data_IF_852719471359
#
_entry.id   IF_852719471359
#
_cell.length_a   1.000
_cell.length_b   1.000
_cell.length_c   1.000
_cell.angle_alpha   90.00
_cell.angle_beta   90.00
_cell.angle_gamma   90.00
#
_symmetry.space_group_name_H-M   'P 1'
#
loop_
_entity.id
_entity.type
_entity.pdbx_description
1 polymer ?
#
# COMPACT_ATOMS: atom_id res chain seq x y z
N UNK A 1 -19.37 -6.58 2.48
CA UNK A 1 -18.02 -6.97 3.39
C UNK A 1 -17.62 -5.92 4.68
N UNK A 2 -17.42 -6.94 5.64
CA UNK A 2 -16.45 -6.21 6.94
C UNK A 2 -15.43 -5.31 6.19
N UNK A 3 -15.27 -4.04 6.42
CA UNK A 3 -13.85 -3.49 6.51
C UNK A 3 -12.77 -4.08 7.50
N UNK A 4 -11.81 -4.65 6.65
CA UNK A 4 -10.31 -4.85 7.13
C UNK A 4 -9.75 -3.78 8.52
N UNK A 5 -9.10 -4.08 9.32
CA UNK A 5 -8.21 -3.04 9.29
C UNK A 5 -6.93 -2.91 9.01
N UNK A 6 -6.54 -3.33 7.69
CA UNK A 6 -5.41 -3.07 7.36
C UNK A 6 -5.60 -2.10 5.90
N UNK A 7 -7.23 -1.88 6.07
CA UNK A 7 -7.17 -0.05 4.81
C UNK A 7 -6.81 1.15 6.16
N UNK A 8 -6.02 1.57 6.02
CA UNK A 8 -5.53 3.17 6.42
C UNK A 8 -5.48 3.83 5.58
N UNK A 9 -6.10 3.83 4.64
CA UNK A 9 -6.34 4.62 3.58
C UNK A 9 -7.14 6.40 4.26
N UNK A 10 -7.76 6.32 4.79
CA UNK A 10 -8.27 7.46 5.77
C UNK A 10 -7.16 8.13 6.68
N UNK A 11 -6.15 7.39 7.01
CA UNK A 11 -4.82 8.36 7.06
C UNK A 11 -3.99 9.06 6.44
N UNK A 12 -4.20 8.43 4.98
CA UNK A 12 -4.03 9.14 3.95
C UNK A 12 -4.42 10.61 2.95
N UNK A 13 -5.65 10.09 2.92
CA UNK A 13 -6.95 11.00 2.51
C UNK A 13 -7.89 10.87 3.26
N UNK A 14 -8.38 12.12 3.52
CA UNK A 14 -9.98 12.26 4.42
C UNK A 14 -10.58 13.74 3.68
N UNK A 15 -11.97 13.73 3.25
CA UNK A 15 -12.49 14.95 3.11
C UNK A 15 -12.35 15.26 1.53
N UNK A 16 -11.79 14.62 0.47
CA UNK A 16 -11.29 14.76 -0.75
C UNK A 16 -9.95 15.18 -0.98
N UNK A 17 -9.37 15.47 0.36
CA UNK A 17 -8.33 15.99 0.49
C UNK A 17 -7.19 14.98 1.26
N UNK A 18 -5.47 15.20 1.16
CA UNK A 18 -4.23 14.24 1.46
C UNK A 18 -4.33 14.97 2.88
N UNK A 19 -3.97 13.95 3.82
CA UNK A 19 -4.10 14.43 5.16
C UNK A 19 -2.47 15.02 5.17
N UNK A 20 -1.99 16.04 6.09
CA UNK A 20 -0.85 16.59 6.80
C UNK A 20 -0.13 15.35 7.10
N UNK A 21 -0.26 14.12 7.22
CA UNK A 21 0.59 13.23 7.22
C UNK A 21 1.17 12.46 6.32
N UNK A 22 0.05 12.52 4.76
CA UNK A 22 0.73 12.37 3.37
C UNK A 22 1.04 13.36 2.70
N UNK A 23 0.59 14.53 3.05
CA UNK A 23 1.54 15.64 2.39
C UNK A 23 2.94 16.01 2.86
N UNK A 24 2.91 15.50 3.98
CA UNK A 24 4.50 15.94 4.54
C UNK A 24 5.19 14.88 3.69
N UNK A 25 4.90 13.63 3.66
CA UNK A 25 5.38 12.44 2.90
C UNK A 25 5.25 12.74 1.02
N UNK A 26 4.42 13.50 1.00
CA UNK A 26 4.53 14.45 -1.19
C UNK A 26 5.68 14.89 -1.02
N UNK A 27 5.79 16.05 0.07
CA UNK A 27 6.24 16.88 -0.07
C UNK A 27 8.20 16.73 -0.11
N UNK A 28 8.42 15.67 0.85
CA UNK A 28 9.54 15.25 1.03
C UNK A 28 10.07 14.12 -0.16
N UNK A 29 9.22 13.92 -0.89
CA UNK A 29 9.73 13.27 -2.18
C UNK A 29 9.79 13.82 -3.51
N UNK A 30 8.65 14.90 -3.14
CA UNK A 30 8.89 16.43 -4.60
C UNK A 30 10.11 16.93 -4.13
N UNK A 31 10.63 17.03 -2.81
CA UNK A 31 11.50 18.08 -3.02
C UNK A 31 13.12 16.99 -2.89
N UNK A 32 12.88 15.82 -2.91
CA UNK A 32 14.23 15.21 -3.09
C UNK A 32 14.31 15.15 -5.05
N UNK A 33 13.39 14.76 -5.19
CA UNK A 33 13.47 14.79 -6.69
C UNK A 33 13.53 15.92 -7.56
N UNK A 34 13.52 17.36 -7.34
CA UNK A 34 13.43 18.13 -7.40
C UNK A 34 15.00 18.74 -7.30
N UNK A 35 15.80 17.98 -6.11
CA UNK A 35 16.99 18.41 -5.53
C UNK A 35 18.07 18.05 -6.51
N UNK A 36 17.46 16.23 -6.87
CA UNK A 36 18.63 16.17 -7.64
C UNK A 36 18.11 16.08 -9.82
N UNK A 37 17.71 17.29 -9.72
CA UNK A 37 17.12 17.86 -11.22
C UNK A 37 18.64 19.10 -10.83
N UNK A 38 19.29 19.22 -11.75
CA UNK A 38 20.09 20.28 -11.92
C UNK A 38 20.11 20.90 -12.78
N UNK A 39 18.86 22.38 -12.73
CA UNK A 39 19.18 22.57 -13.89
C UNK A 39 19.75 23.52 -14.56
N UNK A 40 19.64 23.20 -15.96
CA UNK A 40 21.24 24.18 -16.72
C UNK A 40 20.63 23.68 -18.22
N UNK A 41 20.81 24.57 -19.52
CA UNK A 41 20.40 24.61 -20.49
C UNK A 41 19.63 25.75 -21.23
N UNK A 42 19.90 26.27 -22.34
CA UNK A 42 19.13 26.84 -23.25
C UNK A 42 17.94 26.32 -23.30
N UNK A 43 17.12 26.53 -22.62
CA UNK A 43 15.68 26.20 -22.84
C UNK A 43 14.94 27.38 -23.56
N UNK A 44 14.05 26.99 -24.74
CA UNK A 44 13.35 27.85 -25.34
C UNK A 44 12.63 29.14 -24.62
N UNK A 45 12.34 30.45 -25.00
CA UNK A 45 11.56 30.72 -24.35
C UNK A 45 10.11 31.04 -24.76
N UNK A 46 9.26 31.49 -24.41
CA UNK A 46 7.74 31.43 -24.58
C UNK A 46 6.67 30.58 -23.77
N UNK A 47 5.81 30.61 -23.88
CA UNK A 47 4.34 30.17 -23.41
C UNK A 47 4.36 28.72 -24.50
N UNK A 48 3.57 27.59 -23.82
CA UNK A 48 3.88 26.61 -25.07
C UNK A 48 2.69 25.26 -24.07
N UNK A 49 1.89 24.88 -24.74
CA UNK A 49 1.27 23.79 -24.70
C UNK A 49 1.71 22.51 -24.26
N UNK A 50 2.15 21.42 -23.44
CA UNK A 50 2.82 20.56 -23.18
C UNK A 50 1.32 19.35 -23.00
N UNK A 51 1.45 18.11 -23.77
CA UNK A 51 0.49 17.20 -23.54
C UNK A 51 0.71 15.58 -23.33
N UNK A 52 0.84 15.57 -21.91
CA UNK A 52 1.14 14.02 -21.59
C UNK A 52 0.08 13.21 -22.17
N UNK A 53 0.59 11.83 -22.20
CA UNK A 53 -0.60 11.15 -23.34
C UNK A 53 0.34 9.38 -22.74
N UNK A 54 -0.57 8.54 -22.21
CA UNK A 54 -0.14 6.96 -22.16
C UNK A 54 0.67 6.22 -23.50
N UNK A 55 0.65 5.72 -23.27
CA UNK A 55 2.01 4.81 -24.22
C UNK A 55 1.04 3.33 -24.30
N UNK A 56 0.60 3.02 -22.83
CA UNK A 56 0.09 1.30 -22.21
C UNK A 56 -1.42 2.16 -21.59
N UNK A 57 -1.71 0.87 -21.52
CA UNK A 57 -3.38 1.05 -20.85
C UNK A 57 -2.58 0.73 -19.15
N UNK A 58 -3.78 1.36 -18.54
CA UNK A 58 -3.62 0.96 -17.06
C UNK A 58 -4.75 2.00 -16.03
N UNK A 59 -4.08 2.07 -15.04
CA UNK A 59 -4.80 3.12 -14.00
C UNK A 59 -3.72 4.32 -13.93
N UNK A 60 -4.44 5.46 -13.67
CA UNK A 60 -3.86 6.54 -13.39
C UNK A 60 -4.08 7.13 -11.57
N UNK A 61 -2.66 7.28 -10.92
CA UNK A 61 -2.55 7.80 -9.78
C UNK A 61 -1.24 8.23 -9.63
N UNK A 62 -0.86 9.23 -8.57
CA UNK A 62 0.13 9.96 -8.24
C UNK A 62 -0.56 11.28 -9.40
N UNK A 63 -1.59 12.14 -9.08
CA UNK A 63 -2.39 12.95 -9.44
C UNK A 63 -2.22 14.08 -8.21
N UNK A 64 -2.50 14.21 -7.12
CA UNK A 64 -1.98 14.73 -5.72
C UNK A 64 -0.96 14.85 -6.02
N UNK A 65 0.19 13.93 -5.80
CA UNK A 65 1.54 14.29 -6.27
C UNK A 65 2.22 15.09 -7.77
N UNK A 66 1.44 15.08 -8.51
CA UNK A 66 1.75 15.76 -9.46
C UNK A 66 1.22 17.62 -9.44
N UNK A 67 -0.20 17.76 -8.50
CA UNK A 67 -0.44 18.87 -8.40
C UNK A 67 0.43 19.68 -7.34
N UNK A 68 1.23 18.58 -6.64
CA UNK A 68 1.79 19.47 -5.42
C UNK A 68 2.63 19.50 -6.01
N UNK A 69 3.85 19.39 -7.09
CA UNK A 69 4.94 19.35 -7.78
C UNK A 69 4.60 20.95 -8.95
N UNK A 70 3.40 20.93 -9.20
CA UNK A 70 3.01 21.98 -9.95
C UNK A 70 2.90 23.37 -8.97
N UNK A 71 2.03 22.88 -7.95
CA UNK A 71 1.71 24.43 -7.48
C UNK A 71 3.37 24.74 -6.72
N UNK A 72 3.96 24.24 -6.49
CA UNK A 72 4.64 24.57 -5.78
C UNK A 72 6.68 25.14 -6.60
N UNK A 73 6.31 24.24 -7.49
CA UNK A 73 7.54 24.47 -8.96
C UNK A 73 7.58 25.08 -10.01
N UNK A 74 6.22 24.89 -10.68
CA UNK A 74 5.55 25.23 -11.59
C UNK A 74 4.05 26.11 -12.10
N UNK A 75 4.28 26.68 -10.41
CA UNK A 75 3.12 27.65 -10.36
C UNK A 75 2.33 28.22 -11.40
N UNK A 76 3.74 29.19 -12.40
CA UNK A 76 2.58 29.61 -13.31
C UNK A 76 2.14 28.93 -14.91
N UNK A 77 2.07 27.65 -14.69
CA UNK A 77 1.69 26.39 -15.45
C UNK A 77 0.40 26.18 -14.86
N UNK A 78 -0.53 26.23 -15.71
CA UNK A 78 -2.15 25.61 -15.53
C UNK A 78 -1.99 24.39 -15.94
N UNK A 79 -3.08 23.21 -15.34
CA UNK A 79 -2.77 21.88 -15.69
C UNK A 79 -4.53 21.26 -15.66
N UNK A 80 -4.42 20.75 -17.09
CA UNK A 80 -6.01 20.02 -17.37
C UNK A 80 -5.95 18.65 -17.51
N UNK A 81 -6.53 18.21 -16.32
CA UNK A 81 -6.80 16.79 -15.75
C UNK A 81 -7.41 16.26 -17.28
N UNK A 82 -7.18 15.01 -17.97
CA UNK A 82 -7.87 14.36 -18.93
C UNK A 82 -8.61 13.09 -18.75
N UNK A 83 -7.77 12.40 -17.07
CA UNK A 83 -8.15 11.12 -16.21
C UNK A 83 -8.13 12.05 -14.60
N UNK A 84 -9.34 11.77 -14.23
CA UNK A 84 -9.02 11.20 -12.75
C UNK A 84 -8.07 10.36 -12.09
N UNK A 85 -8.13 11.01 -10.71
CA UNK A 85 -7.05 9.39 -9.75
C UNK A 85 -8.13 8.26 -9.51
N UNK A 86 -7.11 7.12 -10.04
CA UNK A 86 -7.46 5.94 -10.12
C UNK A 86 -8.65 5.53 -11.43
N UNK A 87 -8.97 6.26 -12.59
CA UNK A 87 -9.20 5.83 -13.51
C UNK A 87 -8.54 5.56 -14.65
N UNK A 88 -9.24 4.74 -15.32
CA UNK A 88 -8.90 4.17 -16.18
C UNK A 88 -8.57 4.50 -17.41
N UNK A 89 -7.03 4.28 -18.09
CA UNK A 89 -6.01 4.82 -19.07
C UNK A 89 -5.99 3.83 -20.49
N UNK A 90 -6.28 4.52 -21.53
CA UNK A 90 -6.05 3.87 -22.81
C UNK A 90 -5.01 4.18 -22.99
N UNK A 91 -4.25 3.36 -24.06
CA UNK A 91 -3.16 3.77 -25.08
C UNK A 91 -2.99 4.58 -25.86
N UNK A 92 -2.28 5.67 -25.99
CA UNK A 92 -2.73 7.11 -26.78
C UNK A 92 -3.39 8.13 -26.19
N UNK A 93 -3.98 7.95 -24.97
CA UNK A 93 -5.31 8.92 -24.24
C UNK A 93 -4.20 9.86 -23.64
N UNK A 94 -4.60 11.00 -23.67
CA UNK A 94 -4.35 12.26 -22.95
C UNK A 94 -4.83 12.35 -21.72
N UNK A 95 -3.55 12.09 -20.63
CA UNK A 95 -3.76 12.07 -19.07
C UNK A 95 -3.87 13.74 -19.44
N UNK A 96 -2.97 14.37 -19.21
CA UNK A 96 -2.57 16.00 -18.93
C UNK A 96 -2.22 16.81 -19.78
N UNK A 97 -2.83 18.11 -19.71
CA UNK A 97 -2.39 18.69 -20.48
C UNK A 97 -1.95 19.87 -19.99
N UNK A 98 -0.43 21.03 -20.38
CA UNK A 98 0.21 21.98 -18.67
C UNK A 98 0.04 22.76 -19.94
N UNK A 99 -0.53 23.91 -19.64
CA UNK A 99 -0.03 25.45 -20.53
C UNK A 99 1.09 26.48 -19.22
N UNK A 100 1.94 26.99 -20.03
CA UNK A 100 2.71 27.80 -19.17
C UNK A 100 4.03 28.09 -20.05
N UNK A 101 5.34 27.93 -18.95
CA UNK A 101 6.50 28.11 -19.75
C UNK A 101 7.25 27.36 -19.86
N UNK A 102 7.94 27.30 -21.15
CA UNK A 102 8.71 26.00 -21.80
C UNK A 102 10.01 25.85 -21.21
N UNK A 103 10.39 26.45 -20.43
CA UNK A 103 11.58 26.10 -19.71
C UNK A 103 11.29 25.34 -18.74
N UNK A 104 10.37 25.66 -17.39
CA UNK A 104 10.09 25.10 -16.44
C UNK A 104 9.51 23.65 -16.68
N UNK A 105 8.32 23.46 -17.89
CA UNK A 105 7.90 22.38 -18.46
C UNK A 105 9.20 21.38 -18.57
N UNK A 106 9.90 21.89 -19.47
CA UNK A 106 11.04 20.93 -19.66
C UNK A 106 12.34 20.05 -19.02
N UNK A 107 12.42 21.21 -17.60
CA UNK A 107 12.85 20.91 -16.31
C UNK A 107 12.46 19.95 -16.03
N UNK A 108 10.86 19.99 -15.57
CA UNK A 108 10.55 19.52 -15.09
C UNK A 108 9.54 17.81 -15.19
N UNK A 109 9.85 17.87 -16.53
CA UNK A 109 9.20 16.66 -17.35
C UNK A 109 9.69 15.66 -17.02
N UNK A 110 10.96 15.67 -16.72
CA UNK A 110 10.89 13.91 -16.30
C UNK A 110 10.76 13.54 -14.99
N UNK A 111 10.72 14.36 -13.85
CA UNK A 111 10.40 14.38 -12.63
C UNK A 111 8.39 13.69 -12.65
N UNK A 112 7.97 14.78 -13.54
CA UNK A 112 6.81 14.42 -12.91
C UNK A 112 6.00 13.17 -14.34
N UNK A 113 7.02 12.48 -15.37
CA UNK A 113 6.67 11.28 -16.16
C UNK A 113 7.03 10.27 -15.28
N UNK A 114 8.14 10.48 -14.18
CA UNK A 114 8.68 9.46 -13.01
C UNK A 114 7.77 8.83 -12.43
N UNK A 115 7.26 9.92 -11.67
CA UNK A 115 5.73 10.43 -10.25
C UNK A 115 4.36 9.62 -11.11
N UNK A 116 4.12 10.30 -11.90
CA UNK A 116 2.91 9.16 -12.51
C UNK A 116 2.75 8.20 -12.84
N UNK A 117 4.15 7.83 -13.60
CA UNK A 117 4.22 6.02 -14.66
C UNK A 117 4.44 5.62 -13.32
N UNK A 118 5.18 5.71 -12.23
CA UNK A 118 5.65 4.79 -11.54
C UNK A 118 4.09 4.59 -10.61
N UNK A 119 3.69 5.69 -9.77
CA UNK A 119 2.36 5.37 -8.90
C UNK A 119 1.55 4.42 -10.14
N UNK A 120 1.05 4.84 -11.45
CA UNK A 120 0.49 4.12 -12.46
C UNK A 120 0.44 3.11 -12.31
N UNK A 121 1.72 2.47 -12.52
CA UNK A 121 2.42 1.14 -12.92
C UNK A 121 2.21 0.71 -11.40
N UNK A 122 2.77 1.10 -10.52
CA UNK A 122 1.78 0.14 -9.03
C UNK A 122 0.00 -0.12 -8.95
N UNK A 123 -0.20 0.92 -9.24
CA UNK A 123 -1.81 0.79 -9.11
C UNK A 123 -2.71 0.22 -9.98
N UNK A 124 -1.77 -0.21 -11.77
CA UNK A 124 -2.16 -0.91 -12.70
C UNK A 124 -1.99 -2.65 -11.96
N UNK A 125 -0.92 -2.90 -11.27
CA UNK A 125 -0.27 -4.02 -11.37
C UNK A 125 -1.21 -4.28 -10.34
N UNK A 126 -1.52 -3.70 -8.69
CA UNK A 126 -2.29 -4.04 -7.72
C UNK A 126 -4.05 -4.37 -8.82
N UNK A 127 -4.68 -3.51 -9.07
CA UNK A 127 -6.02 -4.00 -9.59
C UNK A 127 -5.60 -5.13 -10.00
N UNK A 128 -4.21 -5.92 -11.18
CA UNK A 128 -4.80 -7.08 -11.35
C UNK A 128 -4.71 -7.78 -10.71
N UNK A 129 -3.49 -7.81 -9.40
CA UNK A 129 -3.94 -8.88 -8.46
C UNK A 129 -5.16 -8.87 -7.70
N UNK A 130 -5.63 -7.60 -7.25
CA UNK A 130 -6.94 -7.89 -6.69
C UNK A 130 -8.09 -8.52 -7.78
N UNK A 131 -7.82 -8.15 -8.79
CA UNK A 131 -9.52 -9.19 -10.08
C UNK A 131 -8.39 -10.33 -9.87
N UNK A 132 -7.63 -10.87 -9.76
CA UNK A 132 -7.17 -11.70 -9.64
C UNK A 132 -7.36 -12.82 -8.79
N UNK A 133 -7.29 -12.36 -7.36
CA UNK A 133 -7.83 -12.63 -5.96
C UNK A 133 -8.81 -12.90 -5.57
N UNK A 134 -10.25 -12.68 -6.24
CA UNK A 134 -11.18 -12.36 -6.54
C UNK A 134 -11.87 -11.90 -4.96
N UNK A 135 -12.75 -12.77 -4.39
CA UNK A 135 -12.90 -12.20 -2.85
C UNK A 135 -11.99 -12.32 -1.91
N UNK A 136 -11.17 -12.81 -1.91
CA UNK A 136 -10.01 -12.38 -1.20
C UNK A 136 -8.82 -11.22 -1.30
N UNK A 137 -8.56 -10.03 -0.45
CA UNK A 137 -8.02 -9.18 0.08
C UNK A 137 -6.45 -9.21 -0.39
N UNK A 138 -5.86 -8.46 -1.14
CA UNK A 138 -4.68 -8.43 -1.43
C UNK A 138 -4.07 -6.78 -0.50
N UNK A 139 -2.73 -6.65 0.19
CA UNK A 139 -2.35 -5.87 0.95
C UNK A 139 -0.50 -5.28 0.42
N UNK A 140 -0.46 -3.93 1.07
CA UNK A 140 0.93 -3.66 0.87
C UNK A 140 1.65 -4.52 2.11
N UNK A 141 2.94 -4.07 2.03
CA UNK A 141 3.84 -4.17 2.78
C UNK A 141 4.86 -3.11 3.48
N UNK A 142 5.26 -2.93 4.58
CA UNK A 142 6.68 -2.18 4.78
C UNK A 142 7.63 -2.26 3.56
N UNK A 143 7.61 -2.94 2.64
CA UNK A 143 9.00 -3.34 2.01
C UNK A 143 8.44 -2.60 0.89
N UNK A 144 8.67 -0.66 1.48
CA UNK A 144 8.35 0.68 0.13
C UNK A 144 9.13 0.67 -0.44
N UNK A 145 9.65 1.37 -1.64
CA UNK A 145 10.73 1.82 -2.13
C UNK A 145 10.21 3.82 -2.27
N UNK A 146 9.12 4.22 -2.08
CA UNK A 146 9.00 5.27 -2.02
C UNK A 146 7.51 5.80 -0.82
N UNK A 147 7.95 5.17 0.46
CA UNK A 147 7.30 5.30 1.40
C UNK A 147 5.52 5.00 1.26
N UNK A 148 4.80 6.02 1.74
CA UNK A 148 3.25 6.24 1.73
C UNK A 148 2.96 6.73 0.42
N UNK A 149 3.94 6.96 -0.64
CA UNK A 149 3.36 7.08 -2.06
C UNK A 149 3.09 5.62 -2.52
N UNK A 150 3.94 4.20 -2.69
CA UNK A 150 3.57 3.17 -2.91
C UNK A 150 2.46 2.22 -2.04
N UNK A 151 2.00 2.90 -0.95
CA UNK A 151 1.12 2.66 -0.14
C UNK A 151 -0.18 3.50 -0.79
N UNK A 152 -0.28 4.44 -1.04
CA UNK A 152 -1.10 5.09 -1.94
C UNK A 152 -1.94 4.29 -3.25
N UNK A 153 -0.81 4.27 -4.04
CA UNK A 153 -1.19 3.68 -5.09
C UNK A 153 -1.06 2.23 -5.09
N UNK A 154 -1.03 1.95 -4.33
CA UNK A 154 -1.72 -0.08 -3.95
C UNK A 154 -2.93 0.50 -3.61
N UNK A 155 -3.22 1.25 -2.90
CA UNK A 155 -4.84 1.83 -2.22
C UNK A 155 -5.76 1.95 -3.50
N UNK A 156 -5.20 2.95 -4.82
CA UNK A 156 -5.91 3.65 -6.10
C UNK A 156 -6.34 2.22 -6.90
N UNK A 157 -5.36 1.26 -6.87
CA UNK A 157 -5.59 -0.25 -7.43
C UNK A 157 -6.54 -0.86 -6.90
N UNK A 158 -7.17 -0.48 -5.60
CA UNK A 158 -8.10 -1.36 -5.18
C UNK A 158 -7.00 -2.55 -4.36
N UNK A 159 -5.92 -2.13 -3.84
CA UNK A 159 -5.41 -2.95 -2.56
C UNK A 159 -5.81 -2.92 -1.47
N UNK A 160 -5.04 -2.83 0.36
CA UNK A 160 -5.26 -2.75 1.39
C UNK A 160 -3.51 -2.05 1.39
N UNK A 161 -3.65 -0.69 1.81
CA UNK A 161 -2.66 -0.11 2.74
C UNK A 161 -1.50 -0.75 3.65
N UNK A 162 -2.37 -2.10 4.38
CA UNK A 162 -1.16 -2.16 5.58
C UNK A 162 -1.35 -1.01 6.29
N UNK A 163 -0.82 -1.27 7.97
CA UNK A 163 0.10 -0.38 8.47
C UNK A 163 1.05 0.39 7.54
N UNK A 164 0.77 1.60 7.99
CA UNK A 164 1.40 2.92 7.34
C UNK A 164 3.21 2.72 8.12
N UNK A 165 3.26 2.45 8.99
CA UNK A 165 4.44 2.67 9.75
C UNK A 165 4.48 1.62 11.01
N UNK A 166 5.48 1.61 12.01
CA UNK A 166 5.43 0.91 13.24
C UNK A 166 4.57 1.35 14.29
N UNK A 167 4.11 2.58 14.55
CA UNK A 167 3.12 3.32 15.34
C UNK A 167 1.78 3.29 14.82
N UNK A 168 1.28 2.62 13.82
CA UNK A 168 0.15 3.06 13.41
C UNK A 168 -0.32 1.48 13.76
N UNK A 169 -0.17 0.24 13.41
CA UNK A 169 -0.32 -1.06 14.40
C UNK A 169 0.34 -1.83 14.72
N UNK A 170 0.80 -2.51 16.20
CA UNK A 170 1.15 -3.48 16.78
C UNK A 170 1.51 -4.59 15.82
N UNK A 171 2.61 -5.18 15.69
CA UNK A 171 3.04 -6.43 15.43
C UNK A 171 4.02 -7.04 15.88
N UNK A 172 3.68 -8.21 16.59
CA UNK A 172 4.29 -9.04 17.24
C UNK A 172 5.14 -9.76 16.58
N UNK A 173 6.51 -10.10 16.42
CA UNK A 173 6.98 -11.13 15.84
C UNK A 173 7.94 -11.76 16.43
N UNK A 174 8.51 -13.18 15.73
CA UNK A 174 9.58 -13.85 16.65
C UNK A 174 10.23 -13.12 17.16
N UNK A 175 11.17 -12.32 16.54
CA UNK A 175 12.22 -11.47 17.34
C UNK A 175 11.52 -10.66 18.65
N UNK A 176 10.52 -10.35 18.63
CA UNK A 176 9.40 -9.88 20.02
C UNK A 176 9.57 -11.01 20.80
N UNK A 177 8.96 -12.05 19.77
CA UNK A 177 8.98 -13.48 21.09
C UNK A 177 9.81 -13.93 21.90
N UNK A 178 10.88 -13.94 21.06
CA UNK A 178 12.43 -14.85 21.44
C UNK A 178 12.80 -13.55 22.20
N UNK A 179 12.92 -12.36 22.27
CA UNK A 179 13.54 -11.46 23.21
C UNK A 179 12.53 -11.53 24.43
N UNK A 180 11.49 -11.80 24.59
CA UNK A 180 10.35 -11.90 25.71
C UNK A 180 10.19 -13.05 26.52
N UNK A 181 11.24 -14.20 25.96
CA UNK A 181 11.01 -15.66 26.20
C UNK A 181 12.10 -15.65 27.76
N UNK A 182 11.31 -16.47 28.76
CA UNK A 182 12.21 -16.52 30.27
C UNK A 182 12.74 -18.11 29.64
N UNK A 183 13.96 -17.84 30.79
CA UNK A 183 14.45 -18.97 30.90
C UNK A 183 14.11 -20.19 31.34
N UNK A 184 14.40 -21.41 30.32
CA UNK A 184 13.25 -22.52 30.44
C UNK A 184 11.70 -22.25 29.83
N UNK A 185 11.21 -21.35 29.41
CA UNK A 185 10.01 -20.92 28.81
C UNK A 185 9.95 -21.84 27.32
N UNK A 186 8.86 -22.22 26.96
CA UNK A 186 8.13 -22.60 25.77
C UNK A 186 7.88 -21.64 24.95
N UNK A 187 8.19 -22.29 23.75
CA UNK A 187 7.67 -20.82 22.85
C UNK A 187 5.99 -20.82 22.85
N UNK A 188 4.98 -21.43 22.93
CA UNK A 188 3.63 -21.29 23.12
C UNK A 188 3.52 -20.50 24.61
N UNK A 189 4.27 -21.00 25.42
CA UNK A 189 4.11 -20.05 26.52
C UNK A 189 4.23 -18.98 26.54
N UNK A 190 5.56 -18.07 26.05
CA UNK A 190 5.94 -17.17 26.29
C UNK A 190 4.52 -15.94 24.92
N UNK A 191 4.36 -16.80 23.86
CA UNK A 191 3.28 -16.62 22.63
C UNK A 191 1.83 -16.08 23.91
N UNK A 192 1.63 -16.75 24.42
CA UNK A 192 0.41 -16.44 24.98
C UNK A 192 0.13 -15.88 25.92
N UNK A 193 1.31 -15.68 26.48
CA UNK A 193 2.40 -14.25 27.62
C UNK A 193 2.47 -12.73 26.84
N UNK A 194 2.45 -13.14 25.59
CA UNK A 194 3.26 -11.49 25.09
C UNK A 194 1.65 -11.07 24.41
N UNK A 195 0.79 -12.17 23.72
CA UNK A 195 -0.70 -11.49 23.36
C UNK A 195 -1.35 -11.09 24.89
N UNK A 196 -1.38 -11.99 25.68
CA UNK A 196 -2.32 -11.47 26.71
C UNK A 196 -1.84 -10.07 27.64
N UNK A 197 -0.43 -9.55 27.14
CA UNK A 197 -0.25 -8.40 27.70
C UNK A 197 -0.36 -6.82 26.57
N UNK A 198 -1.19 -7.29 25.72
CA UNK A 198 -1.29 -6.51 24.53
C UNK A 198 -1.94 -5.00 25.43
N UNK A 199 -1.57 -4.25 25.20
CA UNK A 199 -2.26 -2.99 25.73
C UNK A 199 -2.66 -1.92 25.30
N UNK A 200 -4.35 -2.00 24.30
CA UNK A 200 -4.78 -1.66 23.30
C UNK A 200 -5.10 -0.09 23.48
N UNK A 201 -4.67 0.70 24.66
CA UNK A 201 -5.34 2.08 24.57
C UNK A 201 -3.46 2.79 24.46
N UNK A 202 -2.51 1.60 24.24
CA UNK A 202 -1.70 2.47 24.08
C UNK A 202 -0.92 2.25 22.38
N UNK A 203 -1.82 1.43 21.46
CA UNK A 203 -1.55 0.85 20.61
C UNK A 203 -3.11 1.06 19.69
N UNK A 204 -2.76 2.06 18.78
CA UNK A 204 -3.67 2.26 17.34
C UNK A 204 -3.89 1.39 16.57
N UNK A 205 -5.10 1.39 16.24
CA UNK A 205 -5.28 0.75 14.67
C UNK A 205 -5.78 -0.88 15.03
N UNK A 206 -4.44 -1.81 15.13
CA UNK A 206 -5.26 -3.12 15.36
C UNK A 206 -3.69 -3.72 15.79
N UNK A 207 -4.06 -5.34 16.03
CA UNK A 207 -3.05 -6.26 16.13
C UNK A 207 -2.59 -6.84 15.09
N UNK A 208 -1.00 -7.31 14.58
CA UNK A 208 -0.98 -8.44 14.48
C UNK A 208 0.27 -9.60 15.30
N UNK A 209 -0.25 -10.66 15.17
CA UNK A 209 0.56 -11.69 15.29
C UNK A 209 1.01 -12.46 14.58
N UNK A 210 2.52 -11.93 14.57
CA UNK A 210 2.90 -13.57 13.07
C UNK A 210 3.41 -14.89 13.79
N UNK A 211 2.71 -15.53 13.35
CA UNK A 211 2.82 -17.05 13.65
C UNK A 211 3.35 -18.09 12.67
N UNK A 212 3.96 -19.38 12.77
CA UNK A 212 4.47 -20.33 11.71
C UNK A 212 4.05 -21.32 11.77
N UNK A 213 3.10 -21.84 12.95
CA UNK A 213 2.50 -23.30 13.23
C UNK A 213 0.89 -23.04 13.59
N UNK A 214 0.33 -23.87 13.04
CA UNK A 214 -1.12 -23.89 13.54
C UNK A 214 -1.12 -23.92 15.04
N UNK A 215 -0.32 -24.61 15.92
CA UNK A 215 -0.10 -24.37 17.58
C UNK A 215 -0.10 -23.28 17.79
N UNK A 216 0.81 -22.16 17.03
CA UNK A 216 0.94 -20.76 17.45
C UNK A 216 -0.19 -20.00 17.02
N UNK A 217 -0.70 -20.50 16.22
CA UNK A 217 -1.84 -19.45 15.95
C UNK A 217 -3.44 -19.93 16.77
N UNK A 218 -3.64 -21.39 17.44
CA UNK A 218 -4.62 -21.33 18.39
C UNK A 218 -4.04 -20.82 19.58
N UNK A 219 -2.76 -20.82 19.93
CA UNK A 219 -2.19 -20.44 21.22
C UNK A 219 -2.76 -18.82 21.00
N UNK A 220 -1.85 -18.14 19.83
CA UNK A 220 -2.37 -16.88 20.16
C UNK A 220 -3.62 -16.10 19.81
N UNK A 221 -4.99 -16.75 19.48
CA UNK A 221 -6.17 -16.97 18.91
C UNK A 221 -6.59 -16.91 20.80
N UNK A 222 -6.49 -17.77 21.14
CA UNK A 222 -6.87 -18.35 22.54
C UNK A 222 -6.73 -17.11 23.44
N UNK A 223 -5.39 -16.95 23.78
CA UNK A 223 -4.52 -15.53 24.64
C UNK A 223 -5.44 -14.38 23.84
N UNK A 224 -5.68 -14.18 22.82
CA UNK A 224 -6.58 -12.88 21.93
C UNK A 224 -7.44 -12.88 22.87
N UNK A 225 -8.48 -13.80 22.53
CA UNK A 225 -9.68 -13.89 22.99
C UNK A 225 -10.20 -13.75 24.34
N UNK A 226 -9.21 -14.42 24.88
CA UNK A 226 -9.33 -14.71 26.53
C UNK A 226 -8.80 -13.43 27.20
N UNK A 227 -7.83 -12.28 26.91
CA UNK A 227 -8.05 -10.78 26.85
C UNK A 227 -8.54 -10.11 26.87
N UNK A 228 -9.63 -10.46 25.60
CA UNK A 228 -10.66 -9.67 25.15
C UNK A 228 -12.10 -9.97 25.88
N UNK A 229 -11.85 -10.65 26.14
CA UNK A 229 -13.10 -11.36 27.48
C UNK A 229 -12.84 -10.36 28.77
N UNK A 230 -11.70 -10.72 29.29
CA UNK A 230 -11.82 -10.27 30.45
C UNK A 230 -11.53 -8.65 30.96
N UNK A 231 -11.46 -7.96 29.62
CA UNK A 231 -11.19 -6.16 29.44
C UNK A 231 -13.09 -5.59 28.38
N UNK A 232 -14.17 -6.50 28.24
CA UNK A 232 -15.16 -6.66 27.61
C UNK A 232 -15.06 -6.13 25.87
N UNK A 233 -13.66 -5.84 25.34
CA UNK A 233 -13.46 -6.10 24.12
C UNK A 233 -13.68 -6.63 23.27
N UNK A 234 -13.95 -6.29 21.57
CA UNK A 234 -14.03 -7.58 20.78
C UNK A 234 -13.37 -7.34 19.54
N UNK A 235 -12.08 -6.86 19.45
CA UNK A 235 -11.70 -6.78 18.65
C UNK A 235 -10.76 -7.85 17.75
N UNK A 236 -10.69 -7.86 17.04
CA UNK A 236 -10.32 -9.21 16.09
C UNK A 236 -8.85 -8.89 15.98
N UNK A 237 -8.14 -10.28 16.39
CA UNK A 237 -6.56 -10.08 15.96
C UNK A 237 -6.01 -10.85 14.78
N UNK A 238 -5.37 -9.48 14.40
CA UNK A 238 -4.56 -9.91 12.93
C UNK A 238 -3.44 -11.39 12.73
N UNK A 239 -4.05 -12.82 12.34
CA UNK A 239 -2.99 -13.75 12.23
C UNK A 239 -2.14 -13.63 11.22
N UNK A 240 -1.07 -13.15 10.90
CA UNK A 240 -0.09 -13.23 9.98
C UNK A 240 0.37 -14.43 10.00
N UNK A 241 0.16 -15.22 8.68
CA UNK A 241 0.59 -16.74 8.45
C UNK A 241 2.21 -16.28 7.50
N UNK A 242 3.26 -16.22 8.81
CA UNK A 242 4.37 -16.14 7.57
C UNK A 242 4.94 -17.30 7.23
N UNK A 243 5.24 -17.41 5.68
CA UNK A 243 5.64 -18.42 5.05
C UNK A 243 5.29 -19.68 5.34
N UNK A 244 3.89 -19.80 5.61
CA UNK A 244 3.03 -21.25 5.56
C UNK A 244 2.58 -22.19 4.91
N UNK A 245 2.40 -20.96 3.28
CA UNK A 245 2.26 -21.38 2.11
C UNK A 245 0.27 -21.79 2.10
N UNK A 246 -0.70 -21.61 1.24
CA UNK A 246 -1.92 -21.84 0.93
C UNK A 246 -2.32 -23.03 1.96
N UNK A 247 -2.01 -24.04 1.75
CA UNK A 247 -1.76 -25.57 2.45
C UNK A 247 -2.07 -25.37 3.94
N UNK A 248 -1.20 -25.20 4.31
CA UNK A 248 -1.06 -24.91 5.78
C UNK A 248 -1.59 -23.44 6.61
N UNK A 249 -1.93 -22.85 5.44
CA UNK A 249 -2.78 -21.61 5.95
C UNK A 249 -4.19 -22.08 6.18
N UNK A 250 -5.14 -23.12 5.73
CA UNK A 250 -6.18 -23.75 5.36
C UNK A 250 -6.10 -24.68 6.55
N UNK A 251 -5.09 -25.08 7.03
CA UNK A 251 -5.24 -26.25 7.89
C UNK A 251 -5.04 -25.39 9.27
N UNK A 252 -4.59 -24.02 9.31
CA UNK A 252 -4.88 -22.87 10.74
C UNK A 252 -6.28 -22.46 10.34
N UNK A 253 -7.08 -22.43 9.51
CA UNK A 253 -8.41 -22.08 9.36
C UNK A 253 -9.31 -22.67 9.72
N UNK A 254 -8.87 -24.10 9.53
CA UNK A 254 -9.85 -25.13 10.20
C UNK A 254 -9.77 -25.94 11.71
N UNK A 255 -8.43 -25.60 12.34
CA UNK A 255 -7.98 -25.51 13.85
C UNK A 255 -8.92 -24.56 14.45
N UNK A 256 -8.99 -23.22 14.05
CA UNK A 256 -9.41 -22.17 14.33
C UNK A 256 -10.85 -22.35 14.44
N UNK A 257 -11.31 -22.90 13.35
CA UNK A 257 -13.13 -22.83 13.58
C UNK A 257 -13.10 -23.94 14.73
N UNK A 258 -12.37 -25.39 14.75
CA UNK A 258 -12.53 -26.57 15.19
C UNK A 258 -12.33 -25.91 16.96
N UNK A 259 -11.85 -25.11 17.32
CA UNK A 259 -12.00 -24.29 18.25
C UNK A 259 -12.23 -23.18 18.97
N UNK A 260 -13.56 -22.39 17.92
CA UNK A 260 -14.48 -21.48 18.12
C UNK A 260 -14.00 -20.01 18.18
N UNK A 261 -12.78 -20.27 17.31
CA UNK A 261 -11.81 -18.71 17.65
C UNK A 261 -11.36 -18.35 16.47
N UNK A 262 -12.53 -18.64 15.12
CA UNK A 262 -12.28 -17.92 13.65
C UNK A 262 -12.76 -17.06 13.39
N UNK A 263 -14.04 -16.91 13.87
CA UNK A 263 -14.40 -15.11 14.08
C UNK A 263 -13.36 -14.43 14.69
N UNK A 264 -12.98 -14.42 16.02
CA UNK A 264 -12.24 -13.42 16.33
C UNK A 264 -10.95 -13.07 15.90
N UNK A 265 -10.65 -13.72 14.55
CA UNK A 265 -9.30 -13.47 13.73
C UNK A 265 -9.45 -12.93 12.84
N UNK A 266 -8.74 -12.38 12.09
CA UNK A 266 -8.16 -11.94 10.24
C UNK A 266 -6.50 -12.78 10.15
N UNK A 267 -6.76 -13.64 8.91
CA UNK A 267 -6.28 -14.24 8.87
C UNK A 267 -5.35 -14.03 7.44
N UNK A 268 -3.93 -13.49 7.23
CA UNK A 268 -3.04 -13.08 6.69
C UNK A 268 -2.44 -13.62 5.82
N UNK A 269 -2.15 -14.48 5.01
CA UNK A 269 -1.28 -15.16 4.30
C UNK A 269 -0.03 -14.03 4.08
N UNK A 270 1.17 -14.71 4.16
CA UNK A 270 2.51 -14.00 3.82
C UNK A 270 3.67 -14.72 3.65
N UNK A 271 4.78 -14.19 3.00
CA UNK A 271 5.64 -15.11 2.64
C UNK A 271 5.54 -15.70 0.73
N UNK A 272 6.54 -15.17 0.10
CA UNK A 272 6.45 -15.98 -1.47
C UNK A 272 5.10 -15.42 -2.09
N UNK A 273 4.33 -14.98 -1.41
CA UNK A 273 2.97 -14.37 -2.39
C UNK A 273 3.66 -13.92 -3.82
N UNK A 274 2.89 -14.51 -4.85
CA UNK A 274 2.94 -14.22 -6.64
C UNK A 274 1.83 -14.51 -7.14
N UNK A 275 1.47 -13.36 -8.43
CA UNK A 275 0.56 -13.81 -8.77
C UNK A 275 0.17 -15.10 -9.46
N UNK A 276 0.74 -15.79 -9.00
CA UNK A 276 0.52 -16.97 -10.15
C UNK A 276 0.24 -18.00 -8.74
N UNK A 277 -0.16 -17.75 -7.61
CA UNK A 277 0.13 -18.50 -6.41
C UNK A 277 -1.56 -18.11 -5.93
N UNK A 278 -1.84 -16.66 -6.26
CA UNK A 278 -2.97 -16.16 -5.93
C UNK A 278 -4.77 -17.40 -5.38
N UNK A 279 -4.70 -18.03 -6.84
CA UNK A 279 -5.78 -19.06 -6.51
C UNK A 279 -5.55 -19.98 -5.38
N UNK A 280 -4.51 -20.23 -5.08
CA UNK A 280 -4.50 -21.10 -4.36
C UNK A 280 -4.52 -20.46 -2.73
N UNK A 281 -4.21 -19.71 -2.53
CA UNK A 281 -4.36 -18.61 -1.42
C UNK A 281 -5.95 -18.17 -1.13
N UNK A 282 -6.98 -18.11 -2.55
CA UNK A 282 -7.58 -17.74 -2.39
C UNK A 282 -8.70 -19.19 -1.66
N UNK A 283 -8.05 -20.08 -1.93
CA UNK A 283 -9.06 -21.39 -2.06
C UNK A 283 -9.07 -21.19 -0.62
N UNK A 284 -7.34 -20.94 0.25
CA UNK A 284 -6.87 -21.73 1.33
C UNK A 284 -8.35 -21.09 2.61
N UNK A 285 -8.63 -19.96 2.46
CA UNK A 285 -9.75 -19.39 3.19
C UNK A 285 -9.20 -18.54 4.36
N UNK A 286 -8.01 -17.61 3.71
CA UNK A 286 -7.58 -16.93 4.26
C UNK A 286 -8.16 -15.52 3.66
N UNK A 287 -8.12 -14.40 4.97
CA UNK A 287 -9.28 -12.85 4.50
C UNK A 287 -8.63 -12.42 3.36
N UNK A 288 -7.13 -11.98 3.85
CA UNK A 288 -6.01 -11.25 2.79
C UNK A 288 -4.92 -12.39 2.35
N UNK A 289 -3.76 -11.71 1.66
CA UNK A 289 -2.79 -11.87 1.35
C UNK A 289 -2.04 -10.56 1.04
N UNK A 290 -0.55 -10.57 2.01
CA UNK A 290 0.62 -9.07 2.05
C UNK A 290 1.30 -9.74 0.93
N UNK A 291 1.79 -8.89 -0.08
CA UNK A 291 3.19 -8.62 -0.77
C UNK A 291 3.59 -7.58 -1.18
N UNK A 292 4.96 -7.62 -1.76
CA UNK A 292 5.79 -6.63 -1.98
C UNK A 292 5.77 -6.41 -3.34
N UNK A 293 5.36 -8.25 -4.36
CA UNK A 293 5.36 -7.65 -5.55
C UNK A 293 4.10 -6.59 -5.94
N UNK A 294 3.31 -6.21 -5.01
CA UNK A 294 2.56 -5.34 -5.74
C UNK A 294 3.20 -3.75 -5.99
N UNK A 295 4.52 -3.56 -5.55
CA UNK A 295 5.28 -2.53 -5.81
C UNK A 295 6.55 -2.77 -6.00
N UNK A 296 7.08 -3.72 -5.48
CA UNK A 296 8.50 -3.86 -5.84
C UNK A 296 8.92 -4.37 -7.48
N UNK A 297 9.89 -4.07 -8.39
CA UNK A 297 10.07 -4.58 -9.50
C UNK A 297 8.90 -4.52 -10.31
N UNK A 298 7.74 -3.85 -10.10
CA UNK A 298 6.45 -3.20 -11.19
C UNK A 298 7.10 -2.41 -11.69
N UNK A 299 6.96 -2.39 -13.40
CA UNK A 299 7.12 -1.53 -14.31
C UNK A 299 6.19 -0.40 -14.26
N UNK A 300 7.14 0.95 -14.36
CA UNK A 300 6.33 1.78 -14.79
C UNK A 300 4.98 2.31 -15.69
N UNK A 301 3.92 2.43 -15.65
CA UNK A 301 3.14 3.03 -16.86
C UNK A 301 3.59 4.02 -17.81
N UNK A 302 4.00 3.42 -19.22
CA UNK A 302 5.08 4.34 -20.36
C UNK A 302 3.84 5.63 -20.87
N UNK A 303 4.43 6.48 -19.94
CA UNK A 303 4.16 8.14 -20.40
C UNK A 303 5.08 8.94 -21.00
N UNK A 304 4.71 9.73 -22.25
CA UNK A 304 5.00 10.22 -22.85
C UNK A 304 5.06 12.27 -22.74
N UNK A 305 5.73 12.91 -22.91
CA UNK A 305 4.93 14.69 -22.68
C UNK A 305 5.80 15.01 -24.56
N UNK A 306 4.61 15.60 -25.26
CA UNK A 306 5.04 16.42 -26.26
C UNK A 306 4.55 17.74 -26.24
N UNK A 307 5.71 18.75 -26.99
CA UNK A 307 5.16 20.28 -26.48
C UNK A 307 4.04 20.13 -28.18
N UNK A 308 2.97 20.63 -28.03
CA UNK A 308 2.29 21.03 -28.95
C UNK A 308 2.53 22.39 -29.36
N UNK A 309 3.03 22.07 -30.58
CA UNK A 309 3.11 24.02 -31.38
C UNK A 309 1.96 24.97 -31.33
N UNK A 310 1.80 26.14 -30.73
CA UNK A 310 0.86 26.91 -31.14
C UNK A 310 0.33 27.18 -32.23
N UNK A 311 -0.85 26.09 -32.53
CA UNK A 311 -1.87 26.94 -33.44
C UNK A 311 -2.75 25.36 -33.74
N UNK A 312 -4.02 24.85 -33.04
CA UNK A 312 -4.81 24.46 -33.33
C UNK A 312 -5.72 23.94 -32.17
#
# INVERSE_FOLDING_TARGET
MATLPHDRSALLWSADYPTPLFLDSIDRWVDAMVADEHGGGDAPEGLVKARISAKDSGILCGRPVAERLLARHLSECSAEWGISEGGAVEKGQTVLVLHGPADGMLRFERILLNLLGRLSGISSNTAHWAESAGSMRVAATRKTEWGLLDKWAIHIGGGLTHRLDRGDALMLKENDLAAMMGEGEGELGAMSRMVSSVDMEQHAGFTVVEVRSVEQAVTAATAWVTSQSGRGGDEKVVLLLDNMGPEVSSDVGRALSENGLRDHCVLEGSGGVGLDSLSDWAASGVDLVSSSALNRGVAPLDLSMLIVAGGE
#
